data_IF_394611750879
#
_entry.id   IF_394611750879
#
_cell.length_a   1.000
_cell.length_b   1.000
_cell.length_c   1.000
_cell.angle_alpha   90.00
_cell.angle_beta   90.00
_cell.angle_gamma   90.00
#
_symmetry.space_group_name_H-M   'P 1'
#
loop_
_entity.id
_entity.type
_entity.pdbx_description
1 polymer ?
#
# COMPACT_ATOMS: atom_id res chain seq x y z
N UNK A 1 53.74 54.57 -32.86
CA UNK A 1 53.61 53.08 -33.63
C UNK A 1 53.83 51.74 -32.94
N UNK A 2 55.22 51.14 -32.97
CA UNK A 2 55.78 50.09 -32.19
C UNK A 2 56.14 49.86 -31.23
N UNK A 3 56.31 50.93 -30.08
CA UNK A 3 55.61 50.71 -28.56
C UNK A 3 54.37 49.74 -28.32
N UNK A 4 53.18 50.45 -28.65
CA UNK A 4 51.91 50.22 -28.67
C UNK A 4 51.62 49.10 -29.47
N UNK A 5 52.28 48.07 -30.44
CA UNK A 5 52.74 46.88 -31.15
C UNK A 5 53.01 46.19 -30.05
N UNK A 6 53.76 46.36 -29.55
CA UNK A 6 54.92 45.52 -28.87
C UNK A 6 53.69 44.96 -27.51
N UNK A 7 53.07 46.04 -26.94
CA UNK A 7 52.40 46.49 -26.07
C UNK A 7 51.64 45.05 -25.64
N UNK A 8 50.57 45.05 -27.02
CA UNK A 8 49.29 44.52 -27.45
C UNK A 8 50.08 42.70 -27.67
N UNK A 9 51.24 42.68 -28.44
CA UNK A 9 51.81 41.48 -28.93
C UNK A 9 51.87 40.83 -27.17
N UNK A 10 52.72 41.22 -26.51
CA UNK A 10 52.40 41.09 -24.55
C UNK A 10 51.29 40.98 -24.23
N UNK A 11 50.31 41.59 -24.08
CA UNK A 11 49.13 40.61 -23.33
C UNK A 11 48.35 40.04 -24.58
N UNK A 12 48.46 39.85 -25.78
CA UNK A 12 47.95 38.58 -26.33
C UNK A 12 48.42 37.20 -26.01
N UNK A 13 50.10 37.20 -25.92
CA UNK A 13 50.51 35.99 -25.23
C UNK A 13 50.25 36.10 -23.73
N UNK A 14 49.82 36.73 -22.98
CA UNK A 14 49.82 36.24 -21.65
C UNK A 14 47.87 35.68 -21.66
N UNK A 15 47.24 36.96 -22.51
CA UNK A 15 45.97 36.02 -22.74
C UNK A 15 45.99 34.75 -23.12
N UNK A 16 46.70 34.39 -24.01
CA UNK A 16 46.61 33.15 -24.34
C UNK A 16 47.33 32.20 -23.23
N UNK A 17 48.19 32.49 -22.56
CA UNK A 17 48.29 31.22 -20.94
C UNK A 17 47.11 31.33 -20.32
N UNK A 18 46.83 32.67 -20.10
CA UNK A 18 45.41 32.01 -19.54
C UNK A 18 44.44 30.93 -19.86
N UNK A 19 43.89 31.10 -21.06
CA UNK A 19 42.99 31.17 -21.56
C UNK A 19 43.51 29.05 -21.75
N UNK A 20 44.73 29.05 -22.37
CA UNK A 20 45.20 27.35 -21.94
C UNK A 20 45.18 27.07 -20.51
N UNK A 21 45.25 27.81 -19.32
CA UNK A 21 44.78 27.11 -17.97
C UNK A 21 43.54 27.35 -18.21
N UNK A 22 42.51 28.34 -18.49
CA UNK A 22 41.46 27.71 -18.39
C UNK A 22 40.66 26.84 -19.14
N UNK A 23 40.94 26.56 -20.06
CA UNK A 23 41.11 24.96 -20.70
C UNK A 23 41.33 24.08 -19.96
N UNK A 24 42.58 23.80 -19.47
CA UNK A 24 42.65 22.94 -18.53
C UNK A 24 42.17 22.72 -17.25
N UNK A 25 41.50 23.40 -16.50
CA UNK A 25 41.02 23.58 -16.08
C UNK A 25 39.59 23.33 -15.39
N UNK A 26 38.86 23.84 -16.63
CA UNK A 26 37.58 23.46 -17.29
C UNK A 26 37.37 21.78 -17.99
N UNK A 27 38.47 21.52 -18.92
CA UNK A 27 38.70 19.37 -18.69
C UNK A 27 38.72 18.83 -17.64
N UNK A 28 39.39 19.44 -16.38
CA UNK A 28 39.78 18.92 -15.29
C UNK A 28 38.05 18.60 -14.41
N UNK A 29 37.60 19.90 -14.65
CA UNK A 29 35.92 20.08 -14.05
C UNK A 29 35.27 19.31 -14.77
N UNK A 30 35.09 18.97 -16.22
CA UNK A 30 34.56 17.73 -16.76
C UNK A 30 34.72 16.62 -16.40
N UNK A 31 35.71 16.34 -16.67
CA UNK A 31 36.13 14.96 -15.75
C UNK A 31 35.75 14.55 -14.33
N UNK A 32 35.78 15.64 -13.58
CA UNK A 32 35.11 15.25 -12.22
C UNK A 32 33.76 15.65 -12.36
N UNK A 33 32.95 15.68 -13.09
CA UNK A 33 31.39 15.95 -13.18
C UNK A 33 31.33 14.78 -13.57
N UNK A 34 31.75 13.96 -15.00
CA UNK A 34 31.54 12.37 -15.22
C UNK A 34 31.91 11.56 -14.47
N UNK A 35 33.00 11.72 -13.57
CA UNK A 35 32.98 10.86 -12.55
C UNK A 35 32.07 11.06 -11.09
N UNK A 36 31.65 11.83 -10.95
CA UNK A 36 30.19 12.26 -10.22
C UNK A 36 28.85 11.79 -10.64
N UNK A 37 28.86 11.83 -12.02
CA UNK A 37 27.56 11.84 -12.23
C UNK A 37 27.49 10.22 -12.44
N UNK A 38 29.01 9.17 -12.72
CA UNK A 38 28.82 8.00 -12.77
C UNK A 38 28.53 7.16 -11.22
N UNK A 39 28.96 8.10 -9.87
CA UNK A 39 28.98 8.02 -8.45
C UNK A 39 27.20 8.12 -7.97
N UNK A 40 27.08 9.18 -8.78
CA UNK A 40 25.64 9.01 -8.35
C UNK A 40 24.45 7.91 -9.27
N UNK A 41 24.60 7.66 -10.31
CA UNK A 41 24.20 6.48 -10.50
C UNK A 41 24.30 5.40 -10.02
N UNK A 42 25.53 4.83 -9.38
CA UNK A 42 25.78 3.98 -8.68
C UNK A 42 24.96 4.01 -7.06
N UNK A 43 25.38 5.25 -6.45
CA UNK A 43 24.69 5.47 -5.27
C UNK A 43 22.68 4.91 -5.85
N UNK A 44 22.11 5.88 -6.47
CA UNK A 44 20.72 5.53 -6.98
C UNK A 44 20.51 3.56 -7.11
N UNK A 45 21.11 3.22 -7.62
CA UNK A 45 21.22 1.51 -8.19
C UNK A 45 21.05 0.52 -6.49
N UNK A 46 22.14 1.78 -5.85
CA UNK A 46 22.22 0.87 -4.27
C UNK A 46 21.14 1.00 -3.37
N UNK A 47 20.45 2.35 -3.61
CA UNK A 47 19.18 2.52 -2.86
C UNK A 47 17.97 1.49 -3.13
N UNK A 48 18.17 1.38 -4.96
CA UNK A 48 16.94 0.69 -5.54
C UNK A 48 17.18 -0.90 -4.82
N UNK A 49 18.50 -1.20 -4.60
CA UNK A 49 18.64 -2.58 -4.11
C UNK A 49 18.68 -3.28 -2.33
N UNK A 50 18.78 -1.92 -1.60
CA UNK A 50 18.51 -1.83 -0.18
C UNK A 50 17.23 -1.76 -0.07
N UNK A 51 16.41 -0.92 -1.24
CA UNK A 51 14.85 -1.66 -0.74
C UNK A 51 14.44 -2.54 -0.80
N UNK A 52 14.98 -2.87 -2.19
CA UNK A 52 14.51 -4.36 -2.58
C UNK A 52 15.33 -6.00 -1.45
N UNK A 53 16.10 -5.68 -0.57
CA UNK A 53 16.53 -6.29 0.15
C UNK A 53 15.71 -5.98 1.17
N UNK A 54 15.01 -5.25 1.71
CA UNK A 54 14.78 -4.97 3.05
C UNK A 54 13.33 -5.59 2.57
N UNK A 55 12.61 -5.34 1.80
CA UNK A 55 11.35 -5.84 1.59
C UNK A 55 10.90 -7.36 1.81
N UNK A 56 12.73 -7.86 0.82
CA UNK A 56 12.75 -9.32 0.89
C UNK A 56 12.67 -9.68 2.02
N UNK A 57 13.69 -9.13 3.23
CA UNK A 57 14.09 -9.57 4.67
C UNK A 57 12.68 -9.26 5.50
N UNK A 58 12.28 -8.47 5.13
CA UNK A 58 10.47 -8.34 5.35
C UNK A 58 9.44 -9.58 5.55
N UNK A 59 9.39 -9.94 4.20
CA UNK A 59 8.80 -10.77 3.61
C UNK A 59 9.42 -12.42 4.05
N UNK A 60 10.77 -12.69 4.75
CA UNK A 60 10.64 -13.48 4.99
C UNK A 60 10.82 -13.97 6.72
N UNK A 61 11.18 -12.55 7.11
CA UNK A 61 10.27 -12.35 8.40
C UNK A 61 8.95 -12.67 8.54
N UNK A 62 8.36 -12.28 8.05
CA UNK A 62 6.97 -12.55 8.13
C UNK A 62 6.53 -13.95 7.65
N UNK A 63 7.41 -14.45 7.16
CA UNK A 63 7.06 -16.04 6.76
C UNK A 63 7.21 -16.62 7.61
N UNK A 64 8.31 -16.11 8.39
CA UNK A 64 9.00 -17.30 9.80
C UNK A 64 7.79 -17.45 11.01
N UNK A 65 7.25 -16.05 10.78
CA UNK A 65 5.90 -15.35 11.75
C UNK A 65 4.43 -16.05 11.68
N UNK A 66 4.46 -16.48 10.40
CA UNK A 66 3.12 -16.76 10.21
C UNK A 66 2.47 -17.25 11.28
N UNK A 67 2.93 -18.31 11.57
CA UNK A 67 2.23 -19.81 12.86
C UNK A 67 2.47 -19.20 13.56
N UNK A 68 3.45 -17.73 14.18
CA UNK A 68 3.18 -17.58 15.84
C UNK A 68 1.97 -16.48 16.20
N UNK A 69 1.01 -16.58 17.49
CA UNK A 69 0.43 -15.48 17.66
C UNK A 69 0.86 -14.98 18.71
N UNK A 70 0.51 -13.74 19.12
CA UNK A 70 0.91 -12.51 20.03
C UNK A 70 -0.25 -12.97 20.88
N UNK A 71 0.00 -12.98 22.54
CA UNK A 71 -0.93 -13.11 23.50
C UNK A 71 -0.76 -11.93 24.47
N UNK A 72 -1.38 -11.24 24.53
CA UNK A 72 -1.25 -9.94 25.91
C UNK A 72 -2.73 -10.14 26.52
N UNK A 73 -2.34 -9.22 27.74
CA UNK A 73 -3.55 -9.42 29.12
C UNK A 73 -3.22 -11.15 30.02
N UNK A 74 -2.47 -11.87 29.75
CA UNK A 74 -2.61 -12.99 30.61
C UNK A 74 -1.95 -12.67 32.07
N UNK A 75 -2.30 -13.09 33.25
CA UNK A 75 -1.61 -12.81 33.93
C UNK A 75 -0.35 -13.53 34.92
N UNK A 76 0.58 -12.62 35.17
CA UNK A 76 2.21 -13.43 35.41
C UNK A 76 1.64 -14.60 36.55
N UNK A 77 2.19 -15.90 36.32
CA UNK A 77 2.63 -17.17 36.97
C UNK A 77 1.48 -18.01 37.00
N UNK A 78 0.38 -17.70 36.45
CA UNK A 78 -1.15 -18.79 36.11
C UNK A 78 -0.34 -19.73 35.37
N UNK A 79 -0.10 -19.71 34.32
CA UNK A 79 0.77 -20.38 33.17
C UNK A 79 1.51 -21.96 33.66
N UNK A 80 2.14 -21.72 35.17
CA UNK A 80 2.52 -22.71 36.08
C UNK A 80 3.88 -22.89 35.17
N UNK A 81 4.30 -24.11 34.97
CA UNK A 81 5.80 -24.53 34.79
C UNK A 81 5.47 -24.93 33.09
N UNK A 82 4.13 -25.01 32.48
CA UNK A 82 4.31 -25.38 31.10
C UNK A 82 3.16 -24.50 30.30
N UNK A 83 3.37 -23.28 29.50
CA UNK A 83 2.91 -22.49 28.92
C UNK A 83 2.33 -23.15 27.41
N UNK A 84 2.81 -24.08 26.97
CA UNK A 84 2.02 -24.37 26.17
C UNK A 84 0.69 -25.80 26.30
N UNK A 85 0.54 -26.51 27.84
CA UNK A 85 -0.64 -27.28 28.02
C UNK A 85 -1.15 -26.19 28.42
N UNK A 86 -0.98 -24.87 29.14
CA UNK A 86 -1.81 -23.94 29.91
C UNK A 86 -2.92 -23.30 28.52
N UNK A 87 -1.97 -23.31 27.59
CA UNK A 87 -2.48 -22.14 26.19
C UNK A 87 -3.62 -22.72 25.40
N UNK A 88 -3.36 -24.48 25.38
CA UNK A 88 -3.93 -25.81 24.99
C UNK A 88 -5.33 -26.26 25.81
N UNK A 89 -5.22 -25.71 27.22
CA UNK A 89 -6.48 -25.62 27.84
C UNK A 89 -7.06 -24.81 27.38
N UNK A 90 -6.28 -23.27 27.89
CA UNK A 90 -7.48 -22.28 27.56
C UNK A 90 -7.84 -22.07 26.44
N UNK A 91 -7.24 -21.78 25.62
CA UNK A 91 -7.72 -20.63 24.08
C UNK A 91 -8.67 -21.56 23.54
N UNK A 92 -8.87 -22.61 23.76
CA UNK A 92 -10.58 -23.76 23.29
C UNK A 92 -12.05 -22.69 23.98
N UNK A 93 -11.43 -22.77 25.30
CA UNK A 93 -12.09 -22.17 26.28
C UNK A 93 -12.51 -20.76 25.62
N UNK A 94 -11.47 -19.72 25.63
CA UNK A 94 -11.61 -18.47 25.50
C UNK A 94 -12.25 -18.39 24.26
N UNK A 95 -11.98 -18.90 23.17
CA UNK A 95 -12.23 -18.67 21.80
C UNK A 95 -13.61 -19.33 21.57
N UNK A 96 -14.28 -20.45 22.39
CA UNK A 96 -15.64 -21.32 22.18
C UNK A 96 -15.41 -21.86 21.20
N UNK A 97 -13.63 -22.15 21.03
CA UNK A 97 -13.38 -23.38 19.13
C UNK A 97 -13.35 -24.76 19.95
N UNK A 98 -13.75 -25.43 18.88
CA UNK A 98 -13.48 -27.05 18.79
C UNK A 98 -12.39 -27.22 18.09
N UNK A 99 -11.35 -27.32 18.46
CA UNK A 99 -10.05 -28.25 17.48
C UNK A 99 -9.88 -29.42 17.65
N UNK A 100 -9.93 -30.07 16.30
CA UNK A 100 -9.33 -31.59 16.18
C UNK A 100 -8.44 -31.51 15.29
N UNK A 101 -7.32 -31.70 15.17
CA UNK A 101 -6.69 -32.37 16.55
C UNK A 101 -6.60 -31.04 17.56
N UNK A 102 -6.36 -31.25 18.64
CA UNK A 102 -5.85 -30.23 19.69
C UNK A 102 -5.11 -29.46 19.36
N UNK A 103 -5.14 -28.46 19.57
CA UNK A 103 -4.03 -27.68 19.82
C UNK A 103 -2.35 -27.80 20.03
N UNK A 104 -1.57 -28.08 19.40
CA UNK A 104 -0.18 -28.32 19.38
C UNK A 104 0.30 -27.05 18.95
N UNK A 105 2.12 -26.79 20.19
CA UNK A 105 2.74 -25.80 20.07
C UNK A 105 4.14 -26.28 19.59
N UNK A 106 4.67 -25.46 18.82
CA UNK A 106 6.56 -25.84 18.44
C UNK A 106 6.76 -24.98 19.66
N UNK A 107 6.53 -23.98 19.88
CA UNK A 107 6.94 -23.55 21.25
C UNK A 107 5.89 -22.49 22.05
N UNK A 108 6.19 -22.15 23.07
CA UNK A 108 5.50 -20.75 24.00
C UNK A 108 6.21 -20.54 24.79
N UNK A 109 6.44 -19.02 24.77
CA UNK A 109 7.04 -18.55 26.21
C UNK A 109 6.58 -17.02 26.40
N UNK A 110 7.02 -16.35 27.77
CA UNK A 110 6.79 -15.08 27.77
C UNK A 110 8.35 -14.16 26.91
N UNK A 111 7.77 -12.82 26.70
CA UNK A 111 8.42 -11.87 25.92
C UNK A 111 8.87 -10.52 26.92
N UNK A 112 9.72 -10.23 26.77
CA UNK A 112 10.07 -9.08 27.64
C UNK A 112 10.47 -9.66 29.51
N UNK A 113 11.33 -7.81 29.57
CA UNK A 113 11.64 -8.18 30.74
C UNK A 113 10.61 -8.55 31.73
N UNK A 114 10.70 -9.05 33.40
CA UNK A 114 9.35 -9.12 34.16
C UNK A 114 9.91 -7.67 34.94
N UNK A 115 8.94 -7.12 35.14
CA UNK A 115 7.82 -6.28 35.87
C UNK A 115 7.94 -6.33 37.49
N UNK A 116 9.09 -6.22 38.37
CA UNK A 116 9.18 -6.54 39.75
C UNK A 116 7.83 -6.12 40.82
N UNK A 117 7.52 -5.33 40.44
CA UNK A 117 6.44 -4.54 41.03
C UNK A 117 4.47 -4.92 40.86
N UNK A 118 4.53 -5.60 40.10
CA UNK A 118 3.10 -6.02 39.85
C UNK A 118 2.53 -4.88 39.01
N UNK A 119 2.63 -3.83 39.08
CA UNK A 119 1.56 -2.78 38.37
C UNK A 119 1.84 -2.39 36.93
N UNK A 120 2.72 -3.04 36.11
CA UNK A 120 2.62 -2.88 34.57
C UNK A 120 2.03 -3.80 34.17
N UNK A 121 1.86 -3.48 32.86
CA UNK A 121 0.93 -4.28 32.07
C UNK A 121 1.57 -6.41 32.22
N UNK A 122 0.81 -7.43 32.34
CA UNK A 122 1.33 -8.39 31.94
C UNK A 122 2.34 -8.81 30.73
N UNK A 123 3.08 -9.19 30.83
CA UNK A 123 4.17 -9.78 29.98
C UNK A 123 3.57 -10.12 28.49
N UNK A 124 3.76 -10.13 27.23
CA UNK A 124 3.36 -10.95 26.52
C UNK A 124 3.49 -12.30 25.91
N UNK A 125 2.82 -12.43 26.03
CA UNK A 125 3.00 -14.22 25.34
C UNK A 125 3.34 -14.67 24.03
N UNK A 126 4.15 -15.21 23.32
CA UNK A 126 4.55 -15.55 21.43
C UNK A 126 4.11 -16.97 21.58
N UNK A 127 3.25 -17.52 20.73
CA UNK A 127 3.06 -18.87 20.58
C UNK A 127 2.95 -19.50 19.46
N UNK A 128 3.84 -20.37 19.14
CA UNK A 128 4.56 -20.90 17.67
C UNK A 128 3.42 -22.39 17.54
N UNK A 129 2.49 -22.00 17.03
CA UNK A 129 1.60 -23.39 16.16
C UNK A 129 1.81 -24.40 15.61
N UNK A 130 1.80 -25.51 15.57
CA UNK A 130 1.86 -26.45 14.58
C UNK A 130 1.88 -26.83 13.09
N UNK A 131 0.41 -26.06 13.45
CA UNK A 131 -0.55 -26.00 11.96
C UNK A 131 -1.18 -24.35 11.84
N UNK A 132 -0.71 -24.50 10.81
CA UNK A 132 -1.61 -23.04 10.34
C UNK A 132 -2.77 -22.74 10.10
N UNK A 133 -3.42 -23.52 10.27
CA UNK A 133 -4.95 -23.49 9.81
C UNK A 133 -6.08 -23.04 10.94
N UNK A 134 -4.72 -23.72 12.44
CA UNK A 134 -5.07 -23.55 13.43
C UNK A 134 -5.36 -22.02 14.23
N UNK A 135 -4.03 -21.18 13.39
CA UNK A 135 -3.29 -20.15 13.75
C UNK A 135 -4.47 -19.29 13.51
N UNK A 136 -4.87 -19.22 11.88
CA UNK A 136 -5.66 -18.80 10.99
C UNK A 136 -7.22 -18.51 12.10
N UNK A 137 -7.67 -19.60 12.60
CA UNK A 137 -8.46 -19.71 12.67
C UNK A 137 -9.04 -18.81 14.29
N UNK A 138 -7.66 -19.06 15.12
CA UNK A 138 -7.61 -18.08 16.59
C UNK A 138 -7.95 -16.94 15.94
N UNK A 139 -7.02 -16.50 14.70
CA UNK A 139 -6.92 -14.91 15.03
C UNK A 139 -8.17 -14.28 13.92
N UNK A 140 -9.09 -15.24 13.56
CA UNK A 140 -9.99 -14.73 12.68
C UNK A 140 -11.04 -14.70 13.61
N UNK A 141 -11.03 -15.62 15.11
CA UNK A 141 -12.19 -15.72 16.46
C UNK A 141 -11.69 -14.11 16.51
N UNK A 142 -10.37 -13.75 16.87
CA UNK A 142 -9.86 -12.26 17.57
C UNK A 142 -10.29 -11.30 16.81
N UNK A 143 -10.67 -11.17 15.40
CA UNK A 143 -10.66 -10.14 14.59
C UNK A 143 -12.48 -10.14 14.94
N UNK A 144 -13.10 -10.87 15.24
CA UNK A 144 -14.82 -11.05 14.53
C UNK A 144 -15.34 -10.77 16.24
N UNK A 145 -14.72 -10.97 17.28
CA UNK A 145 -14.76 -10.76 18.82
C UNK A 145 -14.43 -9.45 19.26
N UNK A 146 -13.18 -9.60 18.66
CA UNK A 146 -12.43 -8.50 19.97
C UNK A 146 -12.00 -9.32 21.16
N UNK A 147 -11.39 -8.12 22.16
CA UNK A 147 -10.86 -8.82 23.74
C UNK A 147 -11.44 -10.12 24.05
N UNK A 148 -11.07 -10.82 24.67
CA UNK A 148 -11.94 -11.63 25.21
C UNK A 148 -11.50 -11.78 26.40
N UNK A 149 -12.51 -12.10 27.18
CA UNK A 149 -12.73 -11.10 28.93
C UNK A 149 -12.60 -12.97 29.46
N UNK A 150 -11.23 -13.22 30.32
CA UNK A 150 -11.35 -14.18 31.61
C UNK A 150 -10.96 -13.65 32.77
N UNK A 151 -12.11 -13.69 33.72
CA UNK A 151 -11.99 -13.51 34.77
C UNK A 151 -12.21 -11.77 34.90
N UNK A 152 -11.24 -10.94 35.29
CA UNK A 152 -11.19 -10.11 35.32
C UNK A 152 -10.02 -9.71 34.31
N UNK A 153 -9.67 -9.89 33.36
CA UNK A 153 -8.23 -9.74 32.27
C UNK A 153 -8.87 -9.38 31.09
N UNK A 154 -8.51 -8.77 30.19
CA UNK A 154 -9.46 -8.59 28.69
C UNK A 154 -7.88 -9.23 28.07
N UNK A 155 -7.99 -10.60 27.48
CA UNK A 155 -7.14 -10.90 26.63
C UNK A 155 -7.35 -10.81 25.13
N UNK A 156 -6.05 -9.88 24.74
CA UNK A 156 -5.96 -9.55 23.30
C UNK A 156 -5.18 -10.65 22.46
N UNK A 157 -5.35 -10.99 21.45
CA UNK A 157 -4.91 -11.99 20.53
C UNK A 157 -4.59 -11.39 19.25
N UNK A 158 -2.96 -11.86 18.68
CA UNK A 158 -2.51 -10.69 17.70
C UNK A 158 -2.20 -11.88 16.55
N UNK A 159 -2.06 -11.18 15.78
CA UNK A 159 -0.39 -12.25 14.71
C UNK A 159 0.71 -11.71 15.06
N UNK A 160 1.61 -12.14 15.30
CA UNK A 160 3.14 -11.57 15.20
C UNK A 160 3.71 -11.43 13.48
N UNK A 161 3.55 -9.96 13.78
CA UNK A 161 3.82 -9.78 12.41
C UNK A 161 5.40 -8.88 12.82
N UNK A 162 6.77 -8.82 11.36
CA UNK A 162 8.14 -8.11 11.93
C UNK A 162 7.19 -6.39 12.10
N UNK A 163 8.81 -5.92 11.93
CA UNK A 163 8.46 -4.50 12.66
C UNK A 163 8.03 -3.89 11.80
N UNK A 164 8.77 -4.06 10.19
CA UNK A 164 8.45 -3.24 9.35
C UNK A 164 6.63 -3.27 9.20
N UNK A 165 6.04 -4.07 9.34
CA UNK A 165 4.89 -4.86 8.96
C UNK A 165 4.10 -4.20 9.82
N UNK A 166 4.64 -4.55 11.07
CA UNK A 166 3.46 -3.82 12.46
C UNK A 166 3.34 -2.32 12.19
N UNK A 167 4.79 -1.35 11.78
CA UNK A 167 4.62 -0.10 11.76
C UNK A 167 3.98 0.64 10.67
N UNK A 168 3.61 -0.42 9.31
CA UNK A 168 2.98 -0.02 8.42
C UNK A 168 1.09 -0.55 8.49
N UNK A 169 1.13 -1.64 8.99
CA UNK A 169 -0.20 -1.59 9.83
C UNK A 169 -0.58 -0.31 11.01
N UNK A 170 0.08 -0.29 11.78
CA UNK A 170 -0.37 1.09 12.78
C UNK A 170 -0.28 2.52 11.95
N UNK A 171 0.25 2.45 11.03
CA UNK A 171 0.10 3.45 10.04
C UNK A 171 -1.12 3.97 9.02
N UNK A 172 -1.46 2.58 8.75
CA UNK A 172 -2.94 2.17 8.48
C UNK A 172 -4.02 2.33 9.10
N UNK A 173 -4.42 1.94 10.52
CA UNK A 173 -4.97 2.39 11.51
C UNK A 173 -4.74 3.51 12.04
N UNK A 174 -4.10 4.19 11.93
CA UNK A 174 -4.49 5.81 12.01
C UNK A 174 -5.08 6.85 11.18
N UNK A 175 -4.78 6.17 9.85
CA UNK A 175 -5.84 6.69 8.70
C UNK A 175 -7.18 5.79 9.13
N UNK A 176 -7.80 4.63 9.37
CA UNK A 176 -8.85 4.15 9.51
C UNK A 176 -10.46 5.30 10.20
N UNK A 177 -9.83 6.09 10.69
CA UNK A 177 -10.77 7.07 11.60
C UNK A 177 -11.75 8.29 10.21
N UNK A 178 -10.81 8.33 9.64
CA UNK A 178 -11.60 8.71 7.93
C UNK A 178 -12.02 8.50 7.00
N UNK A 179 -11.78 7.05 6.88
CA UNK A 179 -12.57 6.59 5.58
C UNK A 179 -13.96 6.19 6.13
N UNK A 180 -15.07 6.07 7.62
CA UNK A 180 -16.32 6.14 7.49
C UNK A 180 -16.75 7.49 7.38
N UNK A 181 -15.99 8.74 7.89
CA UNK A 181 -16.36 9.56 6.93
C UNK A 181 -16.44 10.05 5.88
N UNK A 182 -16.15 9.71 5.01
CA UNK A 182 -16.06 9.89 3.43
C UNK A 182 -17.30 8.80 2.74
N UNK A 183 -17.83 7.58 3.63
CA UNK A 183 -18.74 6.37 3.46
C UNK A 183 -18.10 5.55 2.66
N UNK A 184 -17.09 5.32 3.05
CA UNK A 184 -15.68 4.39 2.61
C UNK A 184 -16.01 2.91 3.03
N UNK A 185 -16.47 1.92 2.83
CA UNK A 185 -16.33 0.87 3.67
C UNK A 185 -14.93 0.07 3.09
N UNK A 186 -13.93 -0.62 4.47
CA UNK A 186 -12.44 -0.84 4.40
C UNK A 186 -12.62 -2.04 5.09
N UNK A 187 -11.00 -2.70 4.95
CA UNK A 187 -10.89 -3.45 5.51
C UNK A 187 -9.19 -3.50 5.71
N UNK A 188 -8.75 -4.51 6.61
CA UNK A 188 -7.32 -4.39 6.69
C UNK A 188 -6.54 -6.38 6.22
N UNK A 189 -6.34 -6.70 5.31
CA UNK A 189 -5.41 -7.99 4.98
C UNK A 189 -4.08 -7.86 5.67
N UNK A 190 -4.12 -9.07 5.76
CA UNK A 190 -2.14 -9.82 6.14
C UNK A 190 -1.86 -9.73 4.92
N UNK A 191 -0.54 -9.43 4.90
CA UNK A 191 0.60 -8.46 5.78
C UNK A 191 -0.04 -7.64 6.52
N UNK A 192 0.15 -6.33 5.89
CA UNK A 192 -0.34 -5.02 5.67
C UNK A 192 -0.87 -4.39 4.44
N UNK A 193 -2.08 -4.79 4.24
CA UNK A 193 -3.05 -4.29 2.69
C UNK A 193 -4.07 -3.86 2.93
N UNK A 194 -4.62 -2.61 2.60
CA UNK A 194 -5.59 -1.82 3.43
C UNK A 194 -6.43 -1.93 1.92
N UNK A 195 -7.47 -2.53 2.22
CA UNK A 195 -8.36 -2.24 0.69
C UNK A 195 -9.88 -1.42 1.43
N UNK A 196 -10.44 -0.43 0.33
CA UNK A 196 -11.43 0.82 0.55
C UNK A 196 -12.10 0.35 -0.50
N UNK A 197 -13.70 0.43 -0.01
CA UNK A 197 -14.83 0.66 -1.22
C UNK A 197 -15.18 1.90 -1.02
N UNK A 198 -15.88 2.85 -2.02
CA UNK A 198 -16.63 3.75 -2.16
C UNK A 198 -17.61 3.30 -3.38
N UNK A 199 -19.14 3.47 -3.02
CA UNK A 199 -19.86 2.95 -4.04
C UNK A 199 -20.00 1.79 -5.13
N UNK A 200 -19.37 0.90 -4.44
CA UNK A 200 -19.21 -0.70 -5.19
C UNK A 200 -17.77 -1.03 -5.81
N UNK A 201 -16.99 0.56 -6.09
CA UNK A 201 -15.46 0.23 -6.47
C UNK A 201 -14.86 -0.40 -5.10
N UNK A 202 -13.75 -1.18 -5.00
CA UNK A 202 -12.92 -1.26 -4.60
C UNK A 202 -11.11 -0.45 -5.15
N UNK A 203 -10.74 -0.28 -4.53
CA UNK A 203 -9.58 -0.13 -4.38
C UNK A 203 -8.42 -0.31 -3.03
N UNK A 204 -6.88 -1.11 -3.66
CA UNK A 204 -5.83 -1.57 -2.81
C UNK A 204 -5.19 -1.04 -2.86
N UNK A 205 -4.34 -0.35 -1.36
CA UNK A 205 -3.30 0.32 -1.13
C UNK A 205 -2.06 -0.99 0.03
N UNK A 206 -1.06 -0.52 -0.49
CA UNK A 206 0.00 -1.47 -0.23
C UNK A 206 1.22 -0.37 0.70
N UNK A 207 0.93 1.11 0.34
CA UNK A 207 1.62 2.10 1.32
C UNK A 207 0.50 3.02 1.64
N UNK A 208 0.38 3.53 3.17
CA UNK A 208 0.04 4.04 3.91
C UNK A 208 -0.09 6.18 3.22
N UNK A 209 0.70 5.68 2.92
CA UNK A 209 1.38 7.17 1.78
C UNK A 209 0.36 7.28 0.80
N UNK A 210 -0.20 5.92 0.21
CA UNK A 210 -0.81 6.10 -0.76
C UNK A 210 -2.42 6.18 -0.62
N UNK A 211 -2.30 6.12 0.70
CA UNK A 211 -4.08 5.97 0.96
C UNK A 211 -4.18 7.54 1.48
N UNK A 212 -3.24 8.12 2.71
CA UNK A 212 -3.43 9.36 2.70
C UNK A 212 -3.56 10.31 1.74
N UNK A 213 -2.61 10.41 0.32
CA UNK A 213 -2.81 11.05 -0.76
C UNK A 213 -4.29 10.61 -0.94
N UNK A 214 -4.70 9.71 -1.12
CA UNK A 214 -5.95 9.43 -1.95
C UNK A 214 -6.94 9.89 -0.85
N UNK A 215 -6.64 9.42 0.38
CA UNK A 215 -8.37 9.90 1.45
C UNK A 215 -7.97 11.87 0.78
N UNK A 216 -6.68 12.78 1.17
CA UNK A 216 -6.74 14.18 0.73
C UNK A 216 -7.40 14.75 -0.31
N UNK A 217 -7.01 13.77 -1.53
CA UNK A 217 -7.84 14.16 -2.61
C UNK A 217 -9.33 14.11 -3.02
N UNK A 218 -9.79 13.68 -1.87
CA UNK A 218 -11.56 13.45 -1.44
C UNK A 218 -12.27 14.60 -0.90
N UNK A 219 -11.41 14.70 0.48
CA UNK A 219 -11.28 16.01 1.60
C UNK A 219 -11.44 17.93 0.51
N UNK A 220 -10.66 17.91 -0.68
CA UNK A 220 -10.87 18.89 -1.44
C UNK A 220 -11.88 18.89 -2.81
N UNK A 221 -13.11 18.09 -2.76
CA UNK A 221 -13.88 18.33 -3.43
C UNK A 221 -14.87 19.68 -3.32
N UNK A 222 -15.03 20.61 -4.29
CA UNK A 222 -15.76 21.43 -3.68
C UNK A 222 -17.55 21.35 -3.65
N UNK A 223 -18.45 21.18 -3.33
CA UNK A 223 -19.58 21.38 -3.38
C UNK A 223 -19.91 22.04 -4.67
N UNK A 224 -20.05 21.58 -5.92
CA UNK A 224 -20.20 22.51 -7.19
C UNK A 224 -21.85 21.95 -6.73
N UNK A 225 -22.73 23.12 -6.25
CA UNK A 225 -24.42 23.34 -6.89
C UNK A 225 -24.93 23.30 -8.01
N UNK A 226 -24.79 21.99 -8.92
CA UNK A 226 -25.13 22.44 -10.27
C UNK A 226 -27.04 21.79 -10.05
N UNK A 227 -27.44 23.03 -9.82
CA UNK A 227 -29.09 23.11 -10.23
C UNK A 227 -29.87 21.62 -11.06
N UNK A 228 -30.73 21.30 -10.33
CA UNK A 228 -32.02 20.10 -10.54
C UNK A 228 -32.62 20.89 -12.13
N UNK A 229 -32.04 21.02 -13.25
CA UNK A 229 -33.25 21.89 -14.32
C UNK A 229 -33.82 19.95 -14.74
N UNK A 230 -34.88 19.82 -14.19
CA UNK A 230 -36.23 18.82 -14.34
C UNK A 230 -36.77 19.14 -15.90
N UNK A 231 -36.55 18.48 -16.78
CA UNK A 231 -37.24 18.83 -18.15
C UNK A 231 -38.71 18.47 -17.54
N UNK A 232 -39.66 19.76 -18.28
CA UNK A 232 -41.09 19.57 -18.54
C UNK A 232 -41.73 18.46 -19.48
N UNK A 233 -42.33 17.54 -19.21
CA UNK A 233 -43.13 16.94 -20.02
C UNK A 233 -43.91 17.61 -20.58
N UNK A 234 -43.54 17.39 -21.66
CA UNK A 234 -44.91 17.84 -22.91
C UNK A 234 -45.87 16.08 -23.31
N UNK A 235 -46.91 16.71 -23.12
CA UNK A 235 -48.11 15.37 -22.97
C UNK A 235 -48.02 15.11 -24.71
N UNK A 236 -47.56 13.43 -25.35
CA UNK A 236 -47.76 13.61 -26.89
C UNK A 236 -47.52 11.91 -27.30
N UNK A 237 -47.85 11.23 -27.62
CA UNK A 237 -47.99 10.16 -28.10
C UNK A 237 -47.56 8.95 -27.00
N UNK A 238 -48.89 8.30 -27.05
CA UNK A 238 -48.82 7.28 -26.47
C UNK A 238 -49.41 5.86 -27.44
N UNK A 239 -48.49 5.17 -28.31
CA UNK A 239 -48.95 4.23 -28.52
C UNK A 239 -47.67 3.16 -29.03
N UNK A 240 -47.74 2.14 -28.11
CA UNK A 240 -46.84 1.01 -28.61
C UNK A 240 -47.75 -0.52 -27.94
N UNK A 241 -48.12 -1.28 -28.84
CA UNK A 241 -48.37 -2.70 -28.47
C UNK A 241 -47.17 -3.80 -28.39
N UNK A 242 -47.27 -4.63 -27.76
CA UNK A 242 -46.85 -5.24 -27.57
C UNK A 242 -46.99 -6.50 -28.61
N UNK A 243 -45.68 -7.63 -28.95
CA UNK A 243 -46.14 -8.49 -30.29
C UNK A 243 -46.09 -9.93 -29.51
N UNK A 244 -47.46 -10.72 -29.59
CA UNK A 244 -47.75 -12.45 -29.04
C UNK A 244 -46.71 -13.30 -29.39
N UNK A 245 -46.41 -13.67 -28.54
CA UNK A 245 -46.09 -15.52 -29.17
C UNK A 245 -44.86 -15.51 -28.21
N UNK A 246 -44.71 -15.62 -26.78
CA UNK A 246 -43.44 -17.18 -27.18
C UNK A 246 -44.16 -17.35 -25.26
N UNK A 247 -44.59 -19.04 -25.33
CA UNK A 247 -44.92 -19.25 -23.87
C UNK A 247 -43.84 -20.22 -23.04
N UNK A 248 -44.41 -19.87 -21.38
CA UNK A 248 -43.23 -21.15 -20.99
C UNK A 248 -43.05 -22.11 -21.07
N UNK A 249 -41.73 -22.58 -20.78
CA UNK A 249 -41.41 -23.83 -20.28
C UNK A 249 -39.72 -23.48 -20.40
N UNK A 250 -39.36 -24.82 -19.33
CA UNK A 250 -38.09 -25.31 -19.45
C UNK A 250 -36.69 -25.19 -18.62
N UNK A 251 -36.71 -26.14 -17.58
CA UNK A 251 -35.34 -26.10 -16.62
C UNK A 251 -34.29 -27.00 -17.71
N UNK A 252 -33.51 -26.26 -18.13
CA UNK A 252 -32.12 -27.33 -18.55
C UNK A 252 -31.01 -27.25 -17.61
N UNK A 253 -30.34 -28.40 -17.79
CA UNK A 253 -29.05 -28.84 -16.81
C UNK A 253 -27.88 -28.51 -16.88
N UNK A 254 -27.15 -28.14 -15.71
CA UNK A 254 -26.11 -27.64 -15.97
C UNK A 254 -24.90 -28.97 -16.35
N UNK A 255 -24.13 -28.99 -17.68
CA UNK A 255 -23.18 -29.86 -18.00
C UNK A 255 -21.92 -29.95 -17.35
N UNK A 256 -21.01 -30.71 -16.96
CA UNK A 256 -19.68 -30.46 -15.71
C UNK A 256 -18.65 -30.72 -17.20
N UNK A 257 -19.09 -31.22 -18.19
CA UNK A 257 -18.05 -32.04 -19.30
C UNK A 257 -17.15 -31.02 -20.00
N UNK A 258 -18.17 -29.53 -20.72
CA UNK A 258 -17.74 -28.60 -21.41
C UNK A 258 -16.67 -27.62 -20.95
N UNK A 259 -15.31 -27.95 -20.19
CA UNK A 259 -14.06 -27.42 -19.31
C UNK A 259 -12.95 -26.77 -20.56
N UNK A 260 -13.14 -25.93 -21.35
CA UNK A 260 -11.81 -25.65 -21.88
C UNK A 260 -10.23 -25.32 -21.03
N UNK A 261 -10.04 -26.16 -20.02
CA UNK A 261 -9.00 -25.65 -19.60
C UNK A 261 -7.93 -25.64 -20.74
N UNK A 262 -7.45 -25.02 -21.56
CA UNK A 262 -6.15 -24.97 -22.62
C UNK A 262 -6.74 -23.76 -23.31
N UNK A 263 -6.00 -22.72 -22.99
CA UNK A 263 -5.64 -21.50 -23.82
C UNK A 263 -5.59 -20.31 -23.23
N UNK A 264 -5.35 -19.32 -22.02
CA UNK A 264 -5.14 -18.03 -21.62
C UNK A 264 -4.41 -17.22 -21.19
N UNK A 265 -3.19 -17.66 -23.07
CA UNK A 265 -2.46 -16.26 -22.78
C UNK A 265 -2.16 -15.11 -23.86
N UNK A 266 -4.02 -15.28 -24.72
CA UNK A 266 -4.17 -14.17 -25.13
C UNK A 266 -5.51 -13.64 -25.27
N UNK A 267 -5.59 -13.40 -24.04
CA UNK A 267 -7.11 -12.02 -23.57
C UNK A 267 -6.43 -10.96 -22.49
N UNK A 268 -5.13 -10.74 -23.13
CA UNK A 268 -5.30 -9.54 -22.05
C UNK A 268 -5.38 -8.23 -22.67
N UNK A 269 -6.38 -8.57 -24.04
CA UNK A 269 -6.57 -6.94 -24.96
C UNK A 269 -8.08 -6.95 -25.96
N UNK A 270 -8.65 -7.36 -24.74
CA UNK A 270 -10.50 -6.63 -25.10
C UNK A 270 -11.24 -6.97 -24.00
N UNK A 271 -11.03 -6.04 -22.75
CA UNK A 271 -12.46 -5.63 -21.57
C UNK A 271 -11.84 -4.13 -21.32
N UNK A 272 -11.31 -3.42 -21.80
CA UNK A 272 -11.74 -1.91 -21.76
C UNK A 272 -12.29 -1.21 -22.35
N UNK A 273 -13.75 -1.55 -21.94
CA UNK A 273 -14.61 -0.55 -21.64
C UNK A 273 -15.65 -0.18 -21.15
N UNK A 274 -15.77 0.50 -19.99
CA UNK A 274 -17.16 0.80 -19.20
C UNK A 274 -16.51 0.40 -17.54
N UNK A 275 -15.42 -0.16 -17.15
CA UNK A 275 -15.65 -0.20 -15.86
C UNK A 275 -14.60 1.13 -15.50
N UNK A 276 -14.56 2.45 -15.79
CA UNK A 276 -13.26 3.34 -15.80
C UNK A 276 -14.05 4.55 -15.36
N UNK A 277 -15.24 4.92 -15.31
CA UNK A 277 -15.86 6.62 -15.39
C UNK A 277 -15.66 6.97 -14.03
N UNK A 278 -15.87 6.19 -12.85
CA UNK A 278 -15.71 6.77 -11.52
C UNK A 278 -14.28 7.41 -11.08
N UNK A 279 -13.07 6.49 -11.35
CA UNK A 279 -12.24 7.30 -11.04
C UNK A 279 -11.36 7.88 -11.82
N UNK A 280 -10.96 7.86 -12.89
CA UNK A 280 -11.11 8.21 -14.30
C UNK A 280 -11.14 10.29 -14.29
N UNK A 281 -12.54 10.26 -14.24
CA UNK A 281 -13.28 11.89 -14.29
C UNK A 281 -12.36 12.64 -13.01
N UNK A 282 -11.53 12.06 -12.12
CA UNK A 282 -10.86 12.54 -11.14
C UNK A 282 -9.14 13.06 -11.95
N UNK A 283 -8.41 12.03 -12.05
CA UNK A 283 -7.46 12.25 -12.76
C UNK A 283 -7.17 13.05 -14.35
N UNK A 284 -8.11 13.17 -14.88
CA UNK A 284 -7.41 14.06 -15.86
C UNK A 284 -7.70 15.57 -15.82
N UNK A 285 -7.95 15.69 -14.53
CA UNK A 285 -8.20 17.39 -14.37
C UNK A 285 -6.71 18.37 -13.95
N UNK A 286 -6.00 17.02 -13.52
CA UNK A 286 -4.66 17.22 -12.67
C UNK A 286 -3.76 17.57 -14.21
N UNK A 287 -3.65 17.33 -15.15
CA UNK A 287 -2.48 17.67 -16.23
C UNK A 287 -2.75 18.84 -17.14
N UNK A 288 -3.52 19.92 -17.00
CA UNK A 288 -4.04 21.04 -17.74
C UNK A 288 -3.78 22.17 -16.98
N UNK A 289 -3.37 22.12 -15.77
CA UNK A 289 -2.50 22.92 -14.88
C UNK A 289 -0.77 23.08 -14.55
N UNK A 290 -0.42 21.71 -14.92
CA UNK A 290 0.93 22.37 -15.21
C UNK A 290 1.98 22.62 -16.36
N UNK A 291 0.95 22.50 -17.96
CA UNK A 291 1.08 22.82 -18.96
C UNK A 291 1.03 24.65 -19.36
N UNK A 292 0.37 25.58 -18.30
CA UNK A 292 0.01 26.49 -18.52
C UNK A 292 1.23 27.86 -17.03
N UNK A 293 1.83 26.75 -16.74
CA UNK A 293 2.75 27.26 -16.28
C UNK A 293 4.41 27.46 -16.73
N UNK A 294 4.67 26.84 -17.97
CA UNK A 294 5.99 26.25 -18.95
C UNK A 294 5.72 27.24 -20.13
N UNK A 295 4.82 27.98 -20.23
CA UNK A 295 4.89 29.14 -21.65
C UNK A 295 4.95 30.75 -21.02
N UNK A 296 6.13 31.09 -20.84
CA UNK A 296 6.33 32.23 -20.40
C UNK A 296 8.24 32.44 -20.65
N UNK A 297 8.55 32.24 -21.51
CA UNK A 297 9.60 32.44 -21.65
C UNK A 297 9.79 32.15 -22.87
N UNK A 298 9.98 33.95 -23.63
CA UNK A 298 10.24 34.56 -25.23
C UNK A 298 11.91 34.31 -25.70
N UNK A 299 11.65 33.42 -26.94
CA UNK A 299 13.32 33.24 -27.05
C UNK A 299 12.86 34.24 -28.10
N UNK A 300 14.32 35.17 -28.50
CA UNK A 300 14.43 36.61 -29.49
C UNK A 300 14.63 35.84 -31.14
N UNK A 301 13.93 36.21 -31.94
CA UNK A 301 13.96 36.06 -33.46
C UNK A 301 15.59 36.13 -33.98
N UNK A 302 15.47 35.45 -35.42
CA UNK A 302 16.86 35.75 -36.07
C UNK A 302 16.46 36.58 -36.79
N UNK A 303 17.64 37.45 -37.28
CA UNK A 303 17.16 38.71 -38.23
C UNK A 303 18.15 38.23 -39.84
N UNK A 304 17.35 38.92 -40.34
CA UNK A 304 17.57 38.36 -41.75
C UNK A 304 18.94 38.89 -42.49
N UNK A 305 19.93 38.36 -43.90
CA UNK A 305 21.07 39.11 -44.40
C UNK A 305 21.03 40.44 -44.49
#
# INVERSE_FOLDING_TARGET
MDASLSSLTLETKSMRSDIAGFQSRVTGLEHRMGTLEAHMTTVQDRDQDLLYLRSKITDLEDRSRRDNIRLFGFPENEEGSDVQAFLGSVLPKLTSLVFDPPLEFQRAHRVGPKCPDGASRPRPIIACLLRHAQTRQLLQAAQNHGPFRMERYDIHITADYSKDTNECRKAFLALQPRLPQLEMKYGLFDPARMWVTKKGVSKDFYAPEDLRLFLDAFQHQPIDSVTRTRPQNNPGDNSYTPPPGMERGGVERYDPDNCPRGRALERLTRSHDDRGQVFHAVAQHNQLSERNKSCSRLKPAPSPP
#
